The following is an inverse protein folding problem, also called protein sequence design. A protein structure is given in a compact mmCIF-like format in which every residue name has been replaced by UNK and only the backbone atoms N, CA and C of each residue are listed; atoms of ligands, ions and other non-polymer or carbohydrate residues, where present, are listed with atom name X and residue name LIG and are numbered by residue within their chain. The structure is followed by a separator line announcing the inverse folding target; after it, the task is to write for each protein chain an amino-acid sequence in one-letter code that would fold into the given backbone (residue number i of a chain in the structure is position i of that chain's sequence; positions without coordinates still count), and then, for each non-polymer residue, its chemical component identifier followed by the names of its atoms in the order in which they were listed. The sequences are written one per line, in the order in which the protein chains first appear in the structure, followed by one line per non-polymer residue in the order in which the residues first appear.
data_IF_919265822692
#
_entry.id   IF_919265822692
#
_cell.length_a   1.000
_cell.length_b   1.000
_cell.length_c   1.000
_cell.angle_alpha   90.00
_cell.angle_beta   90.00
_cell.angle_gamma   90.00
#
_symmetry.space_group_name_H-M   'P 1'
#
loop_
_entity.id
_entity.type
_entity.pdbx_description
1 polymer ?
#
# COMPACT_ATOMS: atom_id res chain seq x y z
N UNK A 1 -34.91 55.78 -42.25
CA UNK A 1 -34.01 54.74 -42.62
C UNK A 1 -33.62 54.48 -40.60
N UNK A 2 -33.44 53.29 -40.88
CA UNK A 2 -33.51 52.11 -39.55
C UNK A 2 -32.05 52.33 -39.75
N UNK A 3 -31.17 52.70 -38.99
CA UNK A 3 -29.71 52.10 -38.40
C UNK A 3 -29.84 51.93 -36.59
N UNK A 4 -30.38 50.45 -36.82
CA UNK A 4 -30.10 49.79 -35.13
C UNK A 4 -29.77 48.89 -35.41
N UNK A 5 -28.30 48.44 -35.73
CA UNK A 5 -27.47 47.17 -35.67
C UNK A 5 -26.41 47.35 -34.92
N UNK A 6 -25.55 47.73 -34.53
CA UNK A 6 -24.22 47.84 -33.86
C UNK A 6 -24.21 48.04 -32.40
N UNK A 7 -25.45 48.47 -31.86
CA UNK A 7 -25.48 48.16 -30.48
C UNK A 7 -25.72 46.92 -29.34
N UNK A 8 -26.42 46.19 -30.50
CA UNK A 8 -26.85 44.81 -30.01
C UNK A 8 -25.67 43.86 -30.22
N UNK A 9 -24.53 44.06 -30.55
CA UNK A 9 -22.92 43.12 -31.12
C UNK A 9 -22.07 43.17 -30.24
N UNK A 10 -22.43 44.82 -29.74
CA UNK A 10 -20.78 45.15 -28.43
C UNK A 10 -22.01 44.47 -27.32
N UNK A 11 -22.91 44.28 -26.70
CA UNK A 11 -23.42 43.89 -25.96
C UNK A 11 -22.95 42.53 -25.61
N UNK A 12 -23.27 41.99 -26.74
CA UNK A 12 -23.19 40.33 -26.98
C UNK A 12 -21.66 39.77 -26.29
N UNK A 13 -21.18 40.52 -26.57
CA UNK A 13 -19.35 40.41 -26.74
C UNK A 13 -19.36 40.20 -25.29
N UNK A 14 -19.31 41.68 -24.76
CA UNK A 14 -19.16 41.77 -23.28
C UNK A 14 -19.80 40.85 -22.48
N UNK A 15 -20.95 40.35 -22.47
CA UNK A 15 -21.35 38.84 -21.71
C UNK A 15 -20.42 38.01 -21.79
N UNK A 16 -20.10 37.81 -23.49
CA UNK A 16 -19.45 36.51 -23.35
C UNK A 16 -17.94 36.74 -22.91
N UNK A 17 -17.40 37.49 -22.71
CA UNK A 17 -15.91 38.07 -22.09
C UNK A 17 -16.28 37.93 -20.54
N UNK A 18 -17.37 38.24 -19.58
CA UNK A 18 -17.59 38.60 -18.54
C UNK A 18 -17.69 36.69 -18.12
N UNK A 19 -18.60 36.08 -18.86
CA UNK A 19 -19.11 34.43 -18.74
C UNK A 19 -17.45 33.63 -18.89
N UNK A 20 -17.05 33.75 -20.17
CA UNK A 20 -15.57 33.13 -20.01
C UNK A 20 -14.32 33.50 -18.60
N UNK A 21 -14.71 34.76 -18.12
CA UNK A 21 -13.42 35.59 -17.52
C UNK A 21 -14.25 34.44 -16.33
N UNK A 22 -14.99 34.41 -15.71
CA UNK A 22 -16.06 33.82 -14.41
C UNK A 22 -15.61 32.60 -14.24
N UNK A 23 -15.75 31.32 -15.30
CA UNK A 23 -15.35 29.94 -16.23
C UNK A 23 -14.09 30.09 -15.90
N UNK A 24 -13.01 30.68 -16.02
CA UNK A 24 -11.47 30.43 -15.81
C UNK A 24 -11.34 30.61 -14.38
N UNK A 25 -11.71 31.65 -13.73
CA UNK A 25 -11.69 31.65 -12.47
C UNK A 25 -12.15 30.32 -11.64
N UNK A 26 -13.05 29.92 -12.24
CA UNK A 26 -14.00 28.54 -10.94
C UNK A 26 -12.81 27.79 -11.75
N UNK A 27 -12.50 27.12 -12.66
CA UNK A 27 -11.91 26.23 -13.19
C UNK A 27 -10.69 25.54 -13.32
N UNK A 28 -10.24 27.22 -12.84
CA UNK A 28 -8.56 27.09 -13.13
C UNK A 28 -7.92 26.33 -11.74
N UNK A 29 -8.99 27.04 -10.37
CA UNK A 29 -8.34 25.86 -9.10
C UNK A 29 -9.43 24.66 -8.91
N UNK A 30 -10.08 24.59 -9.62
CA UNK A 30 -11.38 23.44 -9.53
C UNK A 30 -10.45 22.06 -10.01
N UNK A 31 -10.06 21.96 -11.32
CA UNK A 31 -9.32 20.97 -11.89
C UNK A 31 -7.97 20.39 -11.17
N UNK A 32 -6.79 21.17 -10.81
CA UNK A 32 -5.65 20.99 -10.49
C UNK A 32 -6.01 20.82 -8.45
N UNK A 33 -7.01 21.02 -8.46
CA UNK A 33 -7.48 21.05 -6.83
C UNK A 33 -8.52 19.03 -7.15
N UNK A 34 -9.33 18.71 -7.76
CA UNK A 34 -10.06 17.16 -8.27
C UNK A 34 -8.71 16.75 -8.20
N UNK A 35 -7.82 16.86 -9.44
CA UNK A 35 -6.66 15.85 -9.58
C UNK A 35 -5.59 15.70 -8.40
N UNK A 36 -5.25 16.35 -7.41
CA UNK A 36 -4.74 16.38 -6.69
C UNK A 36 -5.13 15.49 -5.68
N UNK A 37 -6.33 15.91 -5.18
CA UNK A 37 -7.07 15.33 -4.14
C UNK A 37 -7.16 13.90 -4.67
N UNK A 38 -7.50 13.89 -5.79
CA UNK A 38 -8.02 12.66 -6.34
C UNK A 38 -6.51 11.48 -5.94
N UNK A 39 -5.75 12.12 -6.81
CA UNK A 39 -4.26 10.94 -6.61
C UNK A 39 -3.84 10.94 -5.18
N UNK A 40 -4.13 11.88 -4.41
CA UNK A 40 -3.63 11.62 -3.04
C UNK A 40 -4.66 10.15 -2.19
N UNK A 41 -5.68 10.65 -3.05
CA UNK A 41 -6.84 9.51 -2.36
C UNK A 41 -6.54 8.45 -2.80
N UNK A 42 -6.24 7.92 -4.20
CA UNK A 42 -5.69 6.76 -4.59
C UNK A 42 -4.67 6.43 -4.00
N UNK A 43 -3.75 7.39 -3.63
CA UNK A 43 -2.46 6.68 -3.27
C UNK A 43 -2.13 6.10 -2.19
N UNK A 44 -3.17 6.87 -1.34
CA UNK A 44 -4.08 6.26 0.06
C UNK A 44 -4.96 4.79 0.63
N UNK A 45 -5.77 5.15 -0.85
CA UNK A 45 -6.88 4.06 -0.71
C UNK A 45 -6.21 2.63 -0.82
N UNK A 46 -6.37 1.95 -0.21
CA UNK A 46 -6.55 0.50 0.20
C UNK A 46 -7.48 -0.24 -0.30
N UNK A 47 -7.48 -0.92 -0.83
CA UNK A 47 -9.04 -1.67 -2.37
C UNK A 47 -8.84 -3.10 -0.60
N UNK A 48 -10.09 -3.11 -0.15
CA UNK A 48 -10.46 -3.93 0.66
C UNK A 48 -11.49 -4.84 -0.01
N UNK A 49 -12.03 -5.03 -1.24
CA UNK A 49 -12.64 -6.02 -1.88
C UNK A 49 -12.20 -7.21 -1.86
N UNK A 50 -12.96 -8.09 -1.04
CA UNK A 50 -12.57 -9.80 -1.74
C UNK A 50 -12.48 -9.70 -3.15
N UNK A 51 -11.24 -10.04 -4.07
CA UNK A 51 -11.56 -10.94 -5.34
C UNK A 51 -12.30 -12.29 -5.77
N UNK A 52 -12.96 -12.13 -6.76
CA UNK A 52 -13.98 -13.35 -6.87
C UNK A 52 -13.25 -14.77 -7.07
N UNK A 53 -12.17 -14.66 -7.66
CA UNK A 53 -10.89 -15.71 -7.88
C UNK A 53 -10.02 -16.16 -6.09
N UNK A 54 -10.40 -17.13 -6.39
CA UNK A 54 -9.65 -17.55 -4.35
C UNK A 54 -8.14 -17.84 -4.35
N UNK A 55 -7.27 -17.92 -6.58
CA UNK A 55 -6.18 -17.74 -6.06
C UNK A 55 -5.70 -16.30 -6.29
N UNK A 56 -6.47 -15.17 -6.58
CA UNK A 56 -6.15 -13.75 -6.34
C UNK A 56 -7.14 -13.20 -5.36
N UNK A 57 -7.73 -14.41 -4.53
CA UNK A 57 -7.84 -13.21 -2.94
C UNK A 57 -6.96 -13.57 -2.29
N UNK A 58 -6.07 -14.81 -1.93
CA UNK A 58 -4.76 -15.04 -1.37
C UNK A 58 -3.61 -14.22 -1.55
N UNK A 59 -3.69 -14.19 -2.76
CA UNK A 59 -2.61 -13.49 -4.07
C UNK A 59 -2.72 -12.00 -3.09
N UNK A 60 -3.93 -11.27 -3.25
CA UNK A 60 -3.92 -9.75 -2.93
C UNK A 60 -3.89 -9.88 -1.30
N UNK A 61 -4.23 -10.91 -0.41
CA UNK A 61 -3.85 -10.43 0.62
C UNK A 61 -2.68 -10.59 1.14
N UNK A 62 -1.79 -11.64 0.78
CA UNK A 62 -0.42 -11.69 0.82
C UNK A 62 0.32 -10.25 0.53
N UNK A 63 0.15 -9.92 -0.52
CA UNK A 63 0.56 -8.52 -1.16
C UNK A 63 0.38 -6.96 -0.08
N UNK A 64 -1.03 -7.22 0.26
CA UNK A 64 -1.31 -5.90 1.54
C UNK A 64 -0.36 -6.76 2.78
N UNK A 65 -0.09 -7.74 2.48
CA UNK A 65 0.53 -8.36 3.86
C UNK A 65 1.77 -8.07 4.29
N UNK A 66 2.61 -7.73 2.87
CA UNK A 66 4.52 -7.48 2.58
C UNK A 66 4.01 -6.09 2.61
N UNK A 67 3.30 -5.53 2.45
CA UNK A 67 3.18 -3.63 2.37
C UNK A 67 3.34 -3.59 3.64
N UNK A 68 1.99 -3.94 5.04
CA UNK A 68 2.31 -3.94 6.14
C UNK A 68 3.24 -4.00 7.01
N UNK A 69 4.02 -4.96 6.33
CA UNK A 69 5.20 -5.69 7.18
C UNK A 69 6.32 -4.41 6.77
N UNK A 70 6.45 -3.62 5.53
CA UNK A 70 7.22 -2.60 4.87
C UNK A 70 6.61 -1.88 5.46
N UNK A 71 5.57 -1.30 6.32
CA UNK A 71 5.26 0.02 6.73
C UNK A 71 5.95 -0.29 8.43
N UNK A 72 5.65 -1.24 8.68
CA UNK A 72 6.22 -1.85 10.48
C UNK A 72 7.53 -1.49 10.19
N UNK A 73 8.54 -2.32 9.49
CA UNK A 73 9.95 -1.89 9.42
C UNK A 73 10.86 -0.54 9.33
N UNK A 74 9.95 0.06 8.43
CA UNK A 74 10.20 1.72 8.28
C UNK A 74 9.36 2.23 9.74
N UNK A 75 8.62 2.36 10.45
CA UNK A 75 8.41 3.04 11.63
C UNK A 75 9.66 2.42 12.51
N UNK A 76 9.86 1.05 12.56
CA UNK A 76 10.41 0.76 13.36
C UNK A 76 11.34 1.10 14.06
N UNK A 77 12.43 1.17 12.08
CA UNK A 77 13.62 1.70 11.83
C UNK A 77 13.67 3.06 12.45
N UNK A 78 12.90 3.95 11.91
CA UNK A 78 12.98 5.37 12.35
C UNK A 78 12.94 5.65 13.66
N UNK A 79 12.46 4.94 14.84
CA UNK A 79 12.30 4.85 16.00
C UNK A 79 14.11 4.41 16.36
N UNK A 80 14.35 3.14 16.04
CA UNK A 80 16.04 2.42 16.49
C UNK A 80 17.21 3.96 15.95
N UNK A 81 16.62 4.60 14.38
CA UNK A 81 18.00 5.38 14.03
C UNK A 81 17.65 6.93 15.07
N UNK A 82 16.61 6.74 16.09
CA UNK A 82 16.38 8.46 16.57
C UNK A 82 16.36 9.53 15.49
N UNK A 83 15.91 9.35 14.42
CA UNK A 83 15.55 10.46 13.40
C UNK A 83 14.38 11.26 13.87
N UNK A 84 13.43 10.55 14.72
CA UNK A 84 12.38 11.50 15.67
C UNK A 84 12.93 11.97 16.99
N UNK A 85 12.44 13.10 17.46
CA UNK A 85 12.95 13.08 18.91
C UNK A 85 12.34 12.43 19.70
N UNK A 86 13.26 11.46 20.77
CA UNK A 86 13.42 10.04 21.03
C UNK A 86 12.35 9.75 21.76
N UNK A 87 11.53 8.68 20.88
CA UNK A 87 9.84 8.56 21.32
C UNK A 87 10.03 7.78 22.35
N UNK A 88 9.61 7.38 23.52
CA UNK A 88 9.51 6.37 24.47
C UNK A 88 8.95 5.22 23.90
N UNK A 89 9.86 4.10 24.51
CA UNK A 89 9.72 2.81 24.19
C UNK A 89 8.01 2.89 24.13
N UNK A 90 6.79 2.99 24.95
CA UNK A 90 5.78 2.81 24.92
C UNK A 90 4.84 3.49 23.71
N UNK A 91 4.98 4.50 23.61
CA UNK A 91 5.10 5.35 22.72
C UNK A 91 5.38 4.79 20.88
N UNK A 92 6.31 4.54 21.21
CA UNK A 92 6.41 3.95 20.04
C UNK A 92 6.02 2.15 19.66
N UNK A 93 5.84 1.75 21.10
CA UNK A 93 5.34 0.19 21.18
C UNK A 93 3.71 0.56 20.27
N UNK A 94 3.00 1.62 20.74
CA UNK A 94 1.64 2.02 20.78
C UNK A 94 1.39 2.09 19.17
N UNK A 95 2.39 2.84 18.42
CA UNK A 95 2.65 2.97 17.03
C UNK A 95 2.71 1.81 16.14
N UNK A 96 3.42 0.86 16.59
CA UNK A 96 3.79 -0.45 16.03
C UNK A 96 2.49 -1.38 16.40
N UNK A 97 1.95 -1.18 17.36
CA UNK A 97 0.53 -1.84 17.73
C UNK A 97 -0.31 -1.73 16.99
N UNK A 98 -0.56 -0.25 16.53
CA UNK A 98 -1.70 -0.11 15.74
C UNK A 98 -1.60 -0.40 14.36
N UNK A 99 -0.18 -0.41 13.97
CA UNK A 99 0.35 -0.90 12.59
C UNK A 99 -0.45 -1.85 12.51
N UNK A 100 0.15 -3.01 13.65
CA UNK A 100 -0.55 -4.48 13.74
C UNK A 100 -1.90 -4.51 13.28
N UNK A 101 -2.74 -3.93 14.39
CA UNK A 101 -3.96 -3.89 14.23
C UNK A 101 -4.76 -3.45 12.75
N UNK A 102 -4.15 -2.57 12.37
CA UNK A 102 -4.70 -1.70 10.87
C UNK A 102 -4.40 -3.26 10.15
N UNK A 103 -3.27 -4.03 9.95
CA UNK A 103 -3.73 -4.95 9.08
C UNK A 103 -4.15 -6.43 9.40
N UNK A 104 -4.24 -6.63 10.70
CA UNK A 104 -5.35 -7.32 11.00
C UNK A 104 -6.82 -7.30 10.71
N UNK A 105 -7.31 -5.54 10.77
CA UNK A 105 -8.62 -5.35 10.49
C UNK A 105 -8.70 -5.32 8.94
N UNK A 106 -7.47 -4.68 8.22
CA UNK A 106 -7.55 -5.12 6.70
C UNK A 106 -8.05 -6.73 6.40
N UNK A 107 -7.08 -7.45 6.88
CA UNK A 107 -7.47 -8.78 6.61
C UNK A 107 -8.77 -8.99 6.62
N UNK A 108 -8.89 -8.96 7.96
CA UNK A 108 -10.91 -9.30 8.21
C UNK A 108 -11.53 -8.79 7.36
N UNK A 109 -11.37 -7.48 6.52
CA UNK A 109 -12.31 -6.61 5.83
C UNK A 109 -12.49 -7.45 4.36
N UNK A 110 -10.83 -8.07 4.33
CA UNK A 110 -10.70 -8.39 2.86
C UNK A 110 -11.67 -9.59 2.66
N UNK A 111 -11.06 -10.99 3.77
CA UNK A 111 -11.79 -11.91 4.10
C UNK A 111 -13.46 -11.95 3.77
N UNK A 112 -13.79 -11.26 4.11
CA UNK A 112 -15.54 -10.66 4.61
C UNK A 112 -15.72 -11.43 5.75
N UNK A 113 -15.26 -11.84 6.60
CA UNK A 113 -15.71 -13.09 8.03
C UNK A 113 -14.50 -12.32 8.93
N UNK A 114 -14.80 -12.37 10.11
CA UNK A 114 -14.35 -12.46 11.42
C UNK A 114 -13.03 -13.20 11.53
N UNK A 115 -13.33 -14.06 10.66
CA UNK A 115 -11.90 -15.25 10.78
C UNK A 115 -10.73 -14.90 9.86
N UNK A 116 -9.83 -14.42 10.51
CA UNK A 116 -8.49 -14.37 10.15
C UNK A 116 -7.61 -15.38 10.09
N UNK A 117 -8.07 -16.46 9.94
CA UNK A 117 -7.56 -17.60 9.90
C UNK A 117 -7.79 -18.00 7.87
N UNK A 118 -8.79 -17.48 7.22
CA UNK A 118 -9.78 -17.68 6.04
C UNK A 118 -8.44 -18.20 5.26
N UNK A 119 -7.53 -17.29 5.37
CA UNK A 119 -6.49 -16.93 3.84
C UNK A 119 -5.94 -18.76 3.96
N UNK A 120 -5.35 -18.52 4.60
CA UNK A 120 -4.91 -20.13 5.35
C UNK A 120 -5.83 -21.15 5.22
N UNK A 121 -7.00 -21.28 5.49
CA UNK A 121 -7.78 -22.27 5.58
C UNK A 121 -8.18 -22.31 3.89
N UNK A 122 -8.82 -21.71 3.39
CA UNK A 122 -8.77 -21.37 1.64
C UNK A 122 -7.22 -22.16 0.71
N UNK A 123 -6.49 -21.68 1.21
CA UNK A 123 -5.02 -21.67 0.21
C UNK A 123 -5.17 -23.47 0.53
N UNK A 124 -5.35 -23.95 1.98
CA UNK A 124 -4.82 -25.05 2.28
C UNK A 124 -5.99 -26.23 1.28
N UNK A 125 -7.32 -25.69 1.15
CA UNK A 125 -8.09 -26.53 0.50
C UNK A 125 -7.71 -26.69 -1.11
N UNK A 126 -7.15 -25.14 -1.43
CA UNK A 126 -6.88 -25.36 -2.97
C UNK A 126 -5.86 -26.49 -2.74
N UNK A 127 -4.62 -26.42 -2.34
CA UNK A 127 -3.71 -28.02 -2.20
C UNK A 127 -4.12 -28.86 -2.30
N UNK A 128 -5.43 -28.99 -1.41
CA UNK A 128 -5.88 -30.73 -1.04
C UNK A 128 -6.64 -30.98 -2.66
N UNK A 129 -7.22 -29.76 -3.10
CA UNK A 129 -8.07 -30.20 -4.42
C UNK A 129 -6.93 -30.30 -5.25
N UNK A 130 -5.43 -29.91 -5.52
CA UNK A 130 -5.32 -30.18 -6.83
C UNK A 130 -4.24 -31.43 -6.54
N UNK A 131 -3.93 -31.72 -5.52
CA UNK A 131 -3.86 -32.95 -5.55
C UNK A 131 -4.20 -34.02 -5.61
N UNK A 132 -5.87 -33.82 -5.18
CA UNK A 132 -6.92 -34.87 -5.87
C UNK A 132 -6.99 -35.01 -6.92
N UNK A 133 -6.87 -33.81 -7.90
CA UNK A 133 -7.03 -33.69 -8.94
C UNK A 133 -6.12 -34.23 -9.97
N UNK A 134 -4.76 -34.34 -9.41
CA UNK A 134 -3.73 -34.68 -10.38
C UNK A 134 -3.16 -33.60 -11.09
N UNK A 135 -3.18 -32.54 -10.89
CA UNK A 135 -2.84 -31.45 -11.45
C UNK A 135 -1.38 -31.53 -11.87
N UNK A 136 -0.98 -30.83 -12.42
CA UNK A 136 0.65 -30.84 -13.11
C UNK A 136 1.68 -30.27 -11.55
N UNK A 137 2.39 -30.67 -11.97
CA UNK A 137 3.37 -30.48 -10.72
C UNK A 137 3.58 -28.78 -10.54
N UNK A 138 3.89 -28.28 -11.53
CA UNK A 138 3.54 -27.27 -11.47
C UNK A 138 2.47 -25.96 -10.65
N UNK A 139 1.39 -26.45 -11.15
CA UNK A 139 0.04 -25.92 -10.34
C UNK A 139 0.38 -25.95 -8.56
N UNK A 140 0.31 -27.57 -8.40
CA UNK A 140 0.12 -28.16 -6.91
C UNK A 140 1.30 -27.24 -6.11
N UNK A 141 2.63 -27.31 -6.83
CA UNK A 141 3.38 -26.82 -6.07
C UNK A 141 3.44 -25.02 -5.99
N UNK A 142 2.12 -24.16 -7.23
CA UNK A 142 1.71 -22.75 -6.44
C UNK A 142 0.82 -22.81 -5.63
N UNK A 143 0.14 -23.72 -5.15
CA UNK A 143 -1.05 -23.84 -4.08
C UNK A 143 -0.29 -24.12 -3.30
N UNK A 144 1.14 -25.27 -3.25
CA UNK A 144 1.95 -25.28 -1.66
C UNK A 144 2.97 -24.32 -1.64
N UNK A 145 3.07 -23.26 -2.24
CA UNK A 145 3.54 -21.79 -2.23
C UNK A 145 2.41 -20.86 -1.67
N UNK A 146 1.65 -21.03 -2.17
CA UNK A 146 0.14 -19.98 -1.35
C UNK A 146 0.07 -20.23 0.01
N UNK A 147 -0.18 -21.96 0.18
CA UNK A 147 -0.33 -21.96 1.67
C UNK A 147 0.55 -21.79 2.71
N UNK A 148 1.98 -22.56 2.43
CA UNK A 148 3.15 -21.90 3.25
C UNK A 148 2.99 -20.20 3.43
N UNK A 149 2.77 -19.28 2.08
CA UNK A 149 2.95 -18.06 2.30
C UNK A 149 1.97 -17.65 3.45
N UNK A 150 0.76 -18.05 3.21
CA UNK A 150 -0.40 -17.99 4.22
C UNK A 150 -0.18 -18.39 5.55
N UNK A 151 0.91 -19.49 5.82
CA UNK A 151 1.62 -19.67 7.40
C UNK A 151 2.20 -18.96 7.44
N UNK A 152 3.26 -18.51 6.53
CA UNK A 152 4.34 -16.99 6.86
C UNK A 152 3.37 -15.54 7.66
N UNK A 153 2.25 -15.08 6.80
CA UNK A 153 1.98 -14.66 7.96
C UNK A 153 1.16 -14.19 9.44
N UNK A 154 0.92 -15.69 9.47
CA UNK A 154 0.64 -16.02 10.53
C UNK A 154 1.80 -15.81 11.47
N UNK A 155 3.00 -16.40 11.37
CA UNK A 155 4.09 -16.06 11.72
C UNK A 155 4.20 -14.93 11.97
N UNK A 156 4.11 -14.20 11.47
CA UNK A 156 5.21 -12.50 11.13
C UNK A 156 4.58 -11.77 12.34
N UNK A 157 3.27 -12.25 11.84
CA UNK A 157 2.12 -11.48 13.18
C UNK A 157 2.26 -11.81 14.25
N UNK A 158 2.46 -12.72 14.45
CA UNK A 158 3.40 -13.56 16.12
C UNK A 158 4.32 -12.61 16.77
N UNK A 159 5.44 -12.61 15.42
CA UNK A 159 6.55 -11.98 15.86
C UNK A 159 6.20 -10.28 15.57
N UNK A 160 5.58 -9.61 15.23
CA UNK A 160 5.30 -8.39 15.23
C UNK A 160 4.71 -7.82 16.78
N UNK A 161 3.55 -8.90 17.14
CA UNK A 161 3.42 -8.82 18.59
C UNK A 161 4.10 -8.64 19.87
N UNK A 162 5.01 -9.42 19.42
CA UNK A 162 6.07 -9.71 20.34
C UNK A 162 6.94 -8.88 20.33
N UNK A 163 7.04 -8.73 19.18
CA UNK A 163 8.54 -7.28 19.28
C UNK A 163 7.68 -6.28 19.80
N UNK A 164 6.41 -5.68 19.58
CA UNK A 164 5.63 -4.55 20.64
C UNK A 164 5.63 -4.56 21.91
N UNK A 165 4.72 -6.17 22.01
CA UNK A 165 5.05 -6.23 23.48
C UNK A 165 6.73 -6.03 24.19
N UNK A 166 7.47 -6.96 23.61
CA UNK A 166 8.89 -7.00 23.91
C UNK A 166 9.38 -5.44 23.86
N UNK A 167 9.49 -4.66 22.90
CA UNK A 167 9.59 -2.86 22.81
C UNK A 167 9.02 -2.19 24.34
N UNK A 168 7.98 -2.47 24.53
CA UNK A 168 6.77 -2.24 25.62
C UNK A 168 7.54 -2.08 27.42
N UNK A 169 8.27 -4.02 27.27
CA UNK A 169 8.29 -4.50 28.37
C UNK A 169 8.59 -5.98 28.61
N UNK A 170 10.27 -6.15 28.45
CA UNK A 170 10.63 -7.36 27.94
C UNK A 170 10.33 -8.46 29.04
N UNK A 171 9.65 -9.58 29.02
CA UNK A 171 9.63 -10.21 30.14
C UNK A 171 10.19 -11.64 29.64
N UNK A 172 10.81 -12.44 29.86
CA UNK A 172 11.06 -13.82 30.03
C UNK A 172 10.24 -15.24 29.90
N UNK A 173 9.00 -14.81 29.71
CA UNK A 173 7.78 -15.51 29.96
C UNK A 173 7.29 -16.03 28.61
N UNK A 174 7.42 -14.07 27.96
CA UNK A 174 6.84 -14.11 26.27
C UNK A 174 7.80 -15.06 25.45
N UNK A 175 8.75 -15.04 25.72
CA UNK A 175 10.01 -15.74 25.01
C UNK A 175 9.68 -17.07 25.12
N UNK A 176 9.40 -17.87 26.09
CA UNK A 176 8.80 -19.15 26.29
C UNK A 176 7.10 -19.52 25.06
N UNK A 177 6.55 -18.26 25.34
CA UNK A 177 5.07 -18.57 24.36
C UNK A 177 5.48 -18.51 22.99
N UNK A 178 6.31 -17.63 22.89
CA UNK A 178 7.09 -17.22 21.36
C UNK A 178 7.46 -18.81 20.69
N UNK A 179 7.83 -19.04 21.28
CA UNK A 179 8.68 -20.73 20.63
C UNK A 179 7.79 -21.44 20.46
N UNK A 180 6.71 -21.76 21.38
CA UNK A 180 5.85 -22.69 20.92
C UNK A 180 4.69 -22.49 20.16
N UNK A 181 4.58 -20.96 20.14
CA UNK A 181 4.15 -20.52 18.96
C UNK A 181 4.28 -20.57 17.37
N UNK A 182 5.51 -20.47 17.67
CA UNK A 182 6.47 -20.72 15.92
C UNK A 182 6.79 -21.81 15.90
N UNK A 183 7.01 -23.05 16.40
CA UNK A 183 6.72 -24.63 16.59
C UNK A 183 5.25 -24.60 16.35
N UNK A 184 4.47 -24.34 16.53
CA UNK A 184 3.16 -24.79 15.99
C UNK A 184 3.13 -24.43 14.76
N UNK A 185 3.39 -23.76 14.05
CA UNK A 185 3.64 -22.91 12.85
C UNK A 185 4.02 -23.80 11.90
N UNK A 186 5.52 -24.07 12.46
CA UNK A 186 6.50 -24.68 11.77
C UNK A 186 5.91 -26.46 11.69
N UNK A 187 5.59 -27.19 12.79
CA UNK A 187 4.30 -28.47 12.62
C UNK A 187 3.61 -28.11 11.73
N UNK A 188 3.02 -27.32 11.11
CA UNK A 188 2.14 -27.56 10.16
C UNK A 188 2.69 -27.04 8.39
N UNK A 189 3.82 -26.79 8.47
CA UNK A 189 4.54 -26.92 7.28
C UNK A 189 5.13 -28.59 7.36
N UNK A 190 5.32 -29.10 8.27
CA UNK A 190 5.34 -30.75 8.59
C UNK A 190 4.55 -31.84 8.19
N UNK A 191 2.99 -31.08 8.77
CA UNK A 191 1.52 -31.69 8.56
C UNK A 191 1.60 -31.74 6.85
N UNK A 192 1.44 -30.10 6.35
CA UNK A 192 1.90 -30.18 4.88
C UNK A 192 2.66 -31.33 3.98
N UNK A 193 4.07 -31.41 4.29
CA UNK A 193 5.18 -32.51 3.66
C UNK A 193 4.21 -33.82 3.63
N UNK A 194 3.70 -34.37 4.80
CA UNK A 194 3.25 -35.52 5.45
C UNK A 194 1.94 -35.94 3.93
N UNK A 195 0.85 -34.96 3.34
CA UNK A 195 0.49 -34.78 2.93
C UNK A 195 0.75 -34.93 1.49
N UNK A 196 1.77 -34.45 0.98
CA UNK A 196 1.99 -33.54 -0.30
C UNK A 196 3.00 -35.24 -0.72
N UNK A 197 3.55 -35.38 -2.02
CA UNK A 197 4.11 -36.11 -2.85
C UNK A 197 5.65 -36.11 -2.38
N UNK A 198 6.44 -36.80 -2.41
CA UNK A 198 8.70 -36.39 -1.45
C UNK A 198 8.88 -35.68 -2.73
N UNK A 199 8.51 -35.68 -3.65
CA UNK A 199 8.98 -34.53 -5.08
C UNK A 199 9.14 -32.58 -4.56
N UNK A 200 7.94 -32.92 -3.55
CA UNK A 200 7.48 -31.55 -3.35
C UNK A 200 8.46 -30.77 -1.95
N UNK A 201 8.74 -32.01 -1.24
CA UNK A 201 9.38 -31.81 -0.14
C UNK A 201 10.79 -30.84 0.11
N UNK A 202 11.93 -31.01 -0.97
CA UNK A 202 13.22 -30.06 -0.69
C UNK A 202 13.08 -28.76 -1.05
N UNK A 203 11.62 -28.59 -2.31
CA UNK A 203 11.54 -26.82 -2.51
C UNK A 203 10.51 -26.68 -1.48
N UNK A 204 9.78 -27.29 -1.03
CA UNK A 204 9.07 -26.56 0.16
C UNK A 204 10.16 -26.08 1.20
N UNK A 205 11.12 -27.23 2.16
CA UNK A 205 11.68 -26.76 2.82
C UNK A 205 12.69 -26.07 2.97
N UNK A 206 13.15 -25.95 1.41
CA UNK A 206 14.15 -24.69 0.72
C UNK A 206 13.31 -22.90 0.86
N UNK A 207 11.88 -23.20 0.51
CA UNK A 207 10.69 -21.87 0.32
C UNK A 207 10.50 -21.56 1.44
N UNK A 208 10.52 -22.35 2.68
CA UNK A 208 10.32 -22.24 4.10
C UNK A 208 11.51 -21.19 4.94
N UNK A 209 12.49 -21.88 4.50
CA UNK A 209 13.71 -21.31 5.60
C UNK A 209 13.61 -19.92 4.26
N UNK A 210 13.72 -19.67 3.58
CA UNK A 210 13.76 -18.34 2.93
C UNK A 210 12.20 -17.30 2.98
N UNK A 211 10.94 -17.67 3.35
CA UNK A 211 10.07 -17.09 4.17
C UNK A 211 10.43 -16.57 5.26
N UNK A 212 11.19 -17.82 6.34
CA UNK A 212 11.21 -17.16 7.74
C UNK A 212 12.01 -16.59 7.73
N UNK A 213 12.91 -16.24 6.80
CA UNK A 213 14.64 -15.34 6.97
C UNK A 213 13.51 -13.79 6.38
N UNK A 214 13.15 -14.05 5.24
CA UNK A 214 12.65 -12.67 4.54
C UNK A 214 11.30 -11.70 4.91
N UNK A 215 10.42 -13.04 6.27
CA UNK A 215 9.33 -12.11 6.79
C UNK A 215 9.66 -12.12 7.85
N UNK A 216 10.55 -12.18 8.50
CA UNK A 216 10.91 -11.53 9.86
C UNK A 216 10.56 -10.15 10.36
N UNK A 217 10.06 -9.89 10.92
CA UNK A 217 9.70 -8.12 10.87
C UNK A 217 10.86 -7.86 11.71
N UNK A 218 11.06 -6.29 11.58
CA UNK A 218 12.58 -5.90 12.47
C UNK A 218 13.57 -6.46 11.75
N UNK A 219 14.03 -7.43 11.15
CA UNK A 219 15.27 -8.18 10.84
C UNK A 219 15.95 -8.27 9.55
N UNK A 220 16.72 -7.77 9.11
CA UNK A 220 17.33 -7.95 7.51
C UNK A 220 17.75 -9.67 7.51
N UNK A 221 17.65 -10.69 6.37
CA UNK A 221 17.52 -11.61 6.14
C UNK A 221 18.81 -12.17 6.20
N UNK A 222 20.15 -11.05 5.75
CA UNK A 222 21.78 -11.59 6.23
C UNK A 222 21.80 -11.64 7.83
N UNK A 223 21.11 -11.21 8.86
CA UNK A 223 21.27 -10.67 10.47
C UNK A 223 20.72 -12.20 10.73
N UNK A 224 19.64 -12.99 10.14
CA UNK A 224 19.55 -14.23 10.67
C UNK A 224 20.50 -15.27 10.17
N UNK A 225 19.88 -16.31 11.03
CA UNK A 225 20.37 -17.88 10.55
C UNK A 225 19.31 -18.33 9.50
N UNK A 226 20.24 -19.28 9.30
CA UNK A 226 19.09 -20.45 8.06
C UNK A 226 17.81 -20.84 8.36
N UNK A 227 17.68 -21.22 9.62
CA UNK A 227 16.49 -21.78 10.78
C UNK A 227 16.05 -20.58 11.14
N UNK A 228 16.13 -19.32 11.37
CA UNK A 228 15.54 -18.09 11.78
C UNK A 228 15.00 -18.55 13.25
N UNK A 229 16.00 -19.39 14.30
CA UNK A 229 15.14 -20.16 15.48
C UNK A 229 14.45 -18.69 16.40
N UNK A 230 13.92 -19.19 16.89
CA UNK A 230 13.30 -18.56 18.35
C UNK A 230 14.12 -17.46 19.41
N UNK A 231 15.20 -18.33 19.90
CA UNK A 231 16.49 -17.61 20.47
C UNK A 231 17.41 -17.08 19.56
N UNK A 232 17.60 -17.04 18.08
CA UNK A 232 18.35 -16.15 17.70
C UNK A 232 17.72 -14.81 17.17
N UNK A 233 16.41 -15.38 17.07
CA UNK A 233 15.41 -13.69 16.59
C UNK A 233 15.58 -13.16 17.94
N UNK A 234 15.01 -13.27 19.15
CA UNK A 234 15.01 -12.63 20.60
C UNK A 234 16.80 -12.11 20.72
N UNK A 235 17.77 -12.60 19.99
CA UNK A 235 18.72 -11.98 20.43
C UNK A 235 19.24 -11.12 19.79
N UNK A 236 18.45 -11.23 18.33
CA UNK A 236 18.79 -9.96 17.15
C UNK A 236 17.37 -8.36 17.63
N UNK A 237 16.73 -9.06 18.23
CA UNK A 237 15.60 -8.11 18.76
C UNK A 237 16.09 -7.19 19.86
N UNK A 238 16.64 -7.88 20.69
CA UNK A 238 17.88 -7.36 21.94
C UNK A 238 18.88 -6.21 21.32
N UNK A 239 19.45 -6.52 20.16
CA UNK A 239 20.57 -5.77 19.72
C UNK A 239 19.79 -4.97 19.42
N UNK A 240 18.61 -4.75 18.40
CA UNK A 240 17.82 -3.65 17.60
C UNK A 240 17.34 -2.80 18.95
N UNK A 241 16.57 -3.61 19.79
CA UNK A 241 15.63 -2.88 20.91
C UNK A 241 16.85 -1.93 21.95
N UNK A 242 17.60 -2.71 22.27
CA UNK A 242 17.96 -2.11 24.02
C UNK A 242 19.69 -1.64 23.33
N UNK A 243 20.28 -2.07 22.19
CA UNK A 243 21.58 -1.38 22.24
C UNK A 243 21.20 -0.44 20.42
N UNK A 244 19.77 -0.44 19.93
CA UNK A 244 19.96 0.86 18.97
C UNK A 244 20.68 0.49 17.53
N UNK A 245 21.11 -0.67 17.19
CA UNK A 245 21.70 -1.53 16.09
C UNK A 245 20.94 -1.60 14.98
N UNK A 246 21.06 -0.57 14.06
CA UNK A 246 20.16 -0.45 13.04
C UNK A 246 20.52 -1.21 11.66
N UNK A 247 21.53 -1.37 11.44
CA UNK A 247 22.30 -2.13 10.91
C UNK A 247 21.99 -3.37 10.28
N UNK A 248 20.59 -4.00 11.01
CA UNK A 248 20.39 -5.45 10.84
C UNK A 248 18.45 -4.59 10.92
N UNK A 249 17.87 -3.56 10.59
CA UNK A 249 16.69 -3.26 10.61
C UNK A 249 16.39 -2.69 9.09
N UNK A 250 15.39 -3.59 8.33
CA UNK A 250 15.34 -3.56 7.06
C UNK A 250 14.58 -2.21 6.77
N UNK A 251 15.03 -1.06 5.33
CA UNK A 251 14.24 -0.08 5.11
C UNK A 251 12.85 0.04 5.48
N UNK A 252 11.97 -0.70 5.09
CA UNK A 252 10.95 -0.68 4.98
C UNK A 252 10.15 0.41 4.00
N UNK A 253 8.94 1.00 3.77
CA UNK A 253 8.11 1.74 2.93
C UNK A 253 7.41 3.40 4.13
N UNK A 254 7.65 4.23 3.69
CA UNK A 254 6.77 4.73 4.44
C UNK A 254 5.16 4.50 4.34
N UNK A 255 4.20 4.37 5.15
CA UNK A 255 3.09 4.26 4.71
C UNK A 255 2.74 5.65 3.95
N UNK A 256 1.61 6.02 2.94
CA UNK A 256 1.52 6.92 2.49
C UNK A 256 -0.02 7.57 3.49
N UNK A 257 0.34 8.26 3.81
CA UNK A 257 -0.52 9.27 4.51
C UNK A 257 -1.15 10.46 3.81
N UNK A 258 -2.28 10.87 3.83
CA UNK A 258 -3.06 11.93 2.89
C UNK A 258 -2.85 13.09 3.57
N UNK A 259 -1.71 13.52 2.84
CA UNK A 259 -1.06 14.98 2.47
C UNK A 259 -2.00 16.32 2.17
N UNK A 260 -2.69 16.70 2.86
CA UNK A 260 -3.26 17.82 2.60
C UNK A 260 -2.30 19.12 2.00
N UNK A 261 -1.07 19.38 2.44
CA UNK A 261 -0.28 20.20 2.37
C UNK A 261 -0.04 20.17 0.89
N UNK A 262 0.11 18.87 -0.01
CA UNK A 262 0.83 18.06 -1.09
C UNK A 262 -0.89 18.58 -1.80
N UNK A 263 -1.74 18.80 -1.76
CA UNK A 263 -3.03 19.02 -2.31
C UNK A 263 -3.12 20.21 -2.63
N UNK A 264 -2.81 21.46 -1.81
CA UNK A 264 -2.77 23.05 -1.69
C UNK A 264 -2.05 23.36 -2.35
N UNK A 265 -0.67 22.72 -2.17
CA UNK A 265 0.42 22.93 -3.06
C UNK A 265 0.37 22.95 -4.64
N UNK A 266 0.26 22.11 -5.01
CA UNK A 266 0.01 21.30 -6.14
C UNK A 266 -1.35 22.15 -6.61
N UNK A 267 -2.34 22.60 -6.23
CA UNK A 267 -3.93 23.30 -6.39
C UNK A 267 -2.87 24.95 -6.41
N UNK A 268 -2.14 25.37 -5.53
CA UNK A 268 -1.74 26.51 -6.27
C UNK A 268 -0.98 26.73 -7.26
N UNK A 269 -0.01 25.82 -7.09
CA UNK A 269 1.21 26.10 -8.40
C UNK A 269 -0.19 25.60 -9.43
N UNK A 270 -0.84 24.65 -9.77
CA UNK A 270 -1.70 24.21 -11.35
C UNK A 270 -2.62 25.35 -11.13
N UNK A 271 -2.87 25.98 -10.71
CA UNK A 271 -4.23 27.41 -11.02
C UNK A 271 -3.47 28.66 -11.84
N UNK A 272 -2.42 28.74 -11.91
CA UNK A 272 -1.94 29.97 -12.41
C UNK A 272 -1.57 29.39 -13.90
N UNK A 273 -0.97 27.88 -14.27
CA UNK A 273 -0.88 27.23 -15.38
C UNK A 273 -2.01 27.32 -16.04
N UNK A 274 -3.37 26.57 -15.44
CA UNK A 274 -4.66 26.12 -15.94
C UNK A 274 -4.71 27.60 -16.43
N UNK A 275 -5.01 28.33 -15.82
CA UNK A 275 -5.94 29.67 -15.98
C UNK A 275 -4.87 30.13 -17.37
N UNK A 276 -3.82 30.15 -17.18
CA UNK A 276 -2.84 30.70 -18.53
C UNK A 276 -3.58 30.29 -19.60
N UNK A 277 -3.14 28.83 -19.88
CA UNK A 277 -3.56 28.02 -20.79
C UNK A 277 -5.07 28.15 -21.16
N UNK A 278 -6.18 28.06 -20.15
CA UNK A 278 -7.92 28.51 -20.70
C UNK A 278 -8.05 30.40 -20.96
N UNK A 279 -6.71 31.10 -20.84
CA UNK A 279 -7.02 32.26 -21.23
C UNK A 279 -6.42 32.34 -22.85
N UNK A 280 -5.44 31.86 -22.92
CA UNK A 280 -4.75 31.65 -24.04
C UNK A 280 -5.97 30.75 -25.31
N UNK A 281 -6.43 29.38 -24.82
CA UNK A 281 -7.61 28.80 -25.53
C UNK A 281 -8.44 29.79 -25.66
N UNK A 282 -9.40 31.10 -24.72
CA UNK A 282 -10.31 31.68 -25.16
C UNK A 282 -9.87 32.63 -26.22
N UNK A 283 -8.80 33.44 -25.76
CA UNK A 283 -8.38 34.42 -26.80
C UNK A 283 -8.73 33.53 -28.28
N UNK A 284 -7.59 32.49 -28.57
CA UNK A 284 -7.66 31.61 -30.10
C UNK A 284 -9.07 31.62 -30.71
N UNK A 285 -9.98 31.47 -29.13
CA UNK A 285 -11.18 30.61 -29.77
C UNK A 285 -12.14 31.97 -30.14
N UNK A 286 -11.77 33.01 -29.26
CA UNK A 286 -12.55 34.45 -29.79
C UNK A 286 -12.03 35.16 -31.43
N UNK A 287 -10.92 34.95 -31.32
CA UNK A 287 -10.70 35.22 -32.70
C UNK A 287 -10.78 34.29 -34.17
N UNK A 288 -11.16 32.99 -33.54
CA UNK A 288 -11.74 32.18 -34.69
C UNK A 288 -13.42 32.85 -35.01
N UNK A 289 -13.66 33.15 -34.05
CA UNK A 289 -15.58 33.23 -33.87
C UNK A 289 -15.91 34.88 -34.28
N UNK A 290 -14.90 35.54 -34.41
CA UNK A 290 -14.86 36.88 -34.60
C UNK A 290 -14.05 37.56 -35.44
N UNK A 291 -12.75 36.97 -35.97
CA UNK A 291 -12.13 37.63 -36.62
C UNK A 291 -12.26 37.51 -38.47
N UNK A 292 -13.32 36.94 -38.98
CA UNK A 292 -13.72 36.56 -40.16
C UNK A 292 -14.40 37.70 -41.07
N UNK A 293 -14.99 39.23 -39.88
CA UNK A 293 -15.49 40.12 -40.63
C UNK A 293 -14.85 41.03 -41.07
N UNK A 294 -13.02 40.48 -41.37
CA UNK A 294 -12.63 42.00 -41.86
C UNK A 294 -13.36 42.23 -43.09
N UNK A 295 -14.09 43.04 -43.69
CA UNK A 295 -14.53 43.36 -44.74
C UNK A 295 -13.75 43.19 -45.89
N UNK A 296 -13.37 42.51 -46.55
CA UNK A 296 -12.61 42.33 -48.31
C UNK A 296 -13.44 43.34 -48.99
N UNK A 297 -13.48 44.82 -48.66
CA UNK A 297 -13.30 45.73 -49.66
C UNK A 297 -12.51 45.17 -50.78
N UNK A 298 -13.32 44.22 -51.61
CA UNK A 298 -12.90 44.13 -53.27
C UNK A 298 -13.15 45.57 -54.00
N UNK A 299 -11.52 46.19 -53.83
CA UNK A 299 -11.73 47.33 -55.13
C UNK A 299 -12.18 46.97 -56.17
N UNK A 300 -13.56 47.40 -56.76
CA UNK A 300 -13.96 47.12 -58.02
C UNK A 300 -12.93 48.16 -59.01
N UNK A 301 -12.68 47.00 -60.06
CA UNK A 301 -12.11 47.45 -61.23
C UNK A 301 -12.95 46.66 -62.35
#
# INVERSE_FOLDING_TARGET
MDVPSDTKNKSSRTKFKIAATILILILAPTVPFIGSYSFCYYTTYEDTSKPHDTNAYVDKAFSSYERHLSYFNFELREWVFGARMVPSRELESERLNELVENAQAFQRKLSGFEDVDDVKNVALMQVVLDLKQNKSHSETMSAIKRYTKALSMKRTFVLQMFLVDYIYHPKKTRVAALKEALLQIDQKVDELKKQTHAQYHEPLDTFWSDLKRNTTPGILESCLSVDASAEGIVEEYRTIVDLHVSSCVPGGKQKPEFDYNLVFASTFFGTPILAIVMAIASAICYCCLFGTDSDVDQPAH
#
